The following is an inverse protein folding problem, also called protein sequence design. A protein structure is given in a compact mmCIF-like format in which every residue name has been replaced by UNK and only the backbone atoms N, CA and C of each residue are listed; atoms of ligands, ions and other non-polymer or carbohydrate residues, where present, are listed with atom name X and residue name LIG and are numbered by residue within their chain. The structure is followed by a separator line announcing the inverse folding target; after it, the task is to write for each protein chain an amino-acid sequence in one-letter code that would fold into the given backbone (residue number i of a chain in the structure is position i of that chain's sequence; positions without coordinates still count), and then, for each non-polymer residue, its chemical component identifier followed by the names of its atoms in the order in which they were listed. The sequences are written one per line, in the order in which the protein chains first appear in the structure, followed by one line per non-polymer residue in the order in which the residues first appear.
data_IF_181003581398
#
_entry.id   IF_181003581398
#
_cell.length_a   1.000
_cell.length_b   1.000
_cell.length_c   1.000
_cell.angle_alpha   90.00
_cell.angle_beta   90.00
_cell.angle_gamma   90.00
#
_symmetry.space_group_name_H-M   'P 1'
#
loop_
_entity.id
_entity.type
_entity.pdbx_description
1 polymer ?
#
# COMPACT_ATOMS: atom_id res chain seq x y z
N UNK A 1 17.42 17.99 36.03
CA UNK A 1 16.87 16.71 36.30
C UNK A 1 17.70 16.07 35.15
N UNK A 2 18.74 16.18 34.28
CA UNK A 2 19.56 15.74 33.49
C UNK A 2 21.16 15.25 34.58
N UNK A 3 20.96 15.85 35.72
CA UNK A 3 22.33 16.04 36.95
C UNK A 3 22.12 14.65 37.53
N UNK A 4 21.45 13.86 37.48
CA UNK A 4 21.21 12.47 38.48
C UNK A 4 20.56 11.47 37.52
N UNK A 5 21.64 11.11 36.16
CA UNK A 5 21.70 10.19 35.59
C UNK A 5 22.67 9.99 36.54
N UNK A 6 21.73 9.00 37.64
CA UNK A 6 23.05 8.69 39.11
C UNK A 6 24.79 8.90 38.58
N UNK A 7 25.35 9.09 39.54
CA UNK A 7 26.52 8.99 39.13
C UNK A 7 27.36 7.60 39.26
N UNK A 8 26.32 6.90 39.73
CA UNK A 8 26.67 5.24 39.86
C UNK A 8 27.15 5.09 38.38
N UNK A 9 25.75 5.05 37.20
CA UNK A 9 25.86 4.81 35.54
C UNK A 9 27.14 5.63 35.06
N UNK A 10 27.26 6.91 35.36
CA UNK A 10 28.60 7.04 35.25
C UNK A 10 29.81 6.86 35.09
N UNK A 11 30.30 6.06 36.31
CA UNK A 11 31.31 5.71 37.68
C UNK A 11 31.72 4.56 36.34
N UNK A 12 30.74 3.64 36.33
CA UNK A 12 30.30 2.19 35.47
C UNK A 12 31.05 2.19 34.15
N UNK A 13 30.07 3.65 33.39
CA UNK A 13 31.10 3.72 32.19
C UNK A 13 32.16 4.48 32.10
N UNK A 14 32.71 4.95 33.06
CA UNK A 14 34.08 5.50 33.10
C UNK A 14 35.32 4.46 33.64
N UNK A 15 34.67 3.14 34.41
CA UNK A 15 35.81 2.48 33.68
C UNK A 15 35.65 0.95 32.86
N UNK A 16 34.39 1.35 31.71
CA UNK A 16 34.90 0.12 30.97
C UNK A 16 35.37 1.28 29.56
N UNK A 17 35.39 2.89 29.57
CA UNK A 17 36.11 3.11 28.31
C UNK A 17 36.50 4.60 28.85
N UNK A 18 37.61 4.78 27.88
CA UNK A 18 38.83 5.80 27.94
C UNK A 18 37.76 7.20 28.09
N UNK A 19 38.66 8.03 28.92
CA UNK A 19 38.27 9.05 29.67
C UNK A 19 37.66 10.56 28.38
N UNK A 20 36.83 10.89 28.36
CA UNK A 20 36.02 11.71 27.16
C UNK A 20 35.44 11.10 26.00
N UNK A 21 35.14 9.31 25.72
CA UNK A 21 34.73 8.77 24.76
C UNK A 21 33.09 9.18 24.71
N UNK A 22 32.90 8.90 25.80
CA UNK A 22 31.03 8.95 26.39
C UNK A 22 30.54 10.42 25.83
N UNK A 23 31.38 11.39 26.18
CA UNK A 23 31.34 12.78 25.79
C UNK A 23 31.57 12.77 24.12
N UNK A 24 32.33 12.31 23.42
CA UNK A 24 32.93 12.74 22.23
C UNK A 24 31.01 11.93 21.34
N UNK A 25 30.81 10.73 21.67
CA UNK A 25 29.48 9.93 21.04
C UNK A 25 28.45 10.90 21.77
N UNK A 26 28.19 11.53 22.50
CA UNK A 26 26.83 12.52 23.42
C UNK A 26 27.20 13.70 22.00
N UNK A 27 28.07 13.83 22.32
CA UNK A 27 28.51 15.67 21.30
C UNK A 27 27.98 15.04 19.67
N UNK A 28 28.61 13.87 19.28
CA UNK A 28 28.26 13.31 17.74
C UNK A 28 27.15 13.02 17.63
N UNK A 29 26.20 12.44 18.64
CA UNK A 29 24.79 12.01 18.10
C UNK A 29 23.64 13.90 18.36
N UNK A 30 24.23 14.83 19.09
CA UNK A 30 23.71 15.58 18.82
C UNK A 30 23.52 16.56 17.76
N UNK A 31 25.14 16.59 17.45
CA UNK A 31 25.79 17.11 16.54
C UNK A 31 24.57 16.37 14.75
N UNK A 32 24.74 15.32 15.31
CA UNK A 32 24.11 14.61 13.97
C UNK A 32 22.51 14.76 13.66
N UNK A 33 21.88 15.15 15.66
CA UNK A 33 20.51 15.79 15.13
C UNK A 33 20.04 16.72 14.79
N UNK A 34 20.80 17.65 15.51
CA UNK A 34 21.11 19.38 14.50
C UNK A 34 21.41 19.64 13.17
N UNK A 35 22.26 18.57 12.45
CA UNK A 35 22.70 18.57 10.95
C UNK A 35 20.97 17.90 10.60
N UNK A 36 20.44 16.97 11.15
CA UNK A 36 19.19 16.41 10.09
C UNK A 36 18.18 17.54 10.50
N UNK A 37 18.03 18.24 11.92
CA UNK A 37 17.15 19.07 12.14
C UNK A 37 17.30 20.85 10.77
N UNK A 38 18.28 21.10 10.55
CA UNK A 38 18.56 21.55 9.54
C UNK A 38 18.57 21.24 8.00
N UNK A 39 18.71 19.87 8.17
CA UNK A 39 18.18 19.09 6.53
C UNK A 39 16.61 19.37 6.57
N UNK A 40 15.56 19.25 7.53
CA UNK A 40 14.01 18.84 7.13
C UNK A 40 14.07 20.80 7.06
N UNK A 41 14.31 21.91 7.27
CA UNK A 41 13.95 23.00 7.24
C UNK A 41 12.59 23.15 8.22
N UNK A 42 11.37 23.71 7.51
CA UNK A 42 10.16 23.37 8.72
C UNK A 42 9.47 22.24 8.07
N UNK A 43 9.15 21.60 9.12
CA UNK A 43 8.31 20.34 9.54
C UNK A 43 6.89 20.42 8.95
N UNK A 44 6.03 19.27 8.96
CA UNK A 44 5.14 19.82 8.17
C UNK A 44 4.32 19.09 9.85
N UNK A 45 2.96 19.70 9.80
CA UNK A 45 1.90 19.60 10.62
C UNK A 45 1.29 18.47 11.28
N UNK A 46 0.87 17.86 9.67
CA UNK A 46 0.46 16.57 9.43
C UNK A 46 1.41 15.47 9.21
N UNK A 47 1.35 14.12 9.59
CA UNK A 47 1.79 12.86 9.94
C UNK A 47 1.18 12.11 8.94
N UNK A 48 2.36 11.09 8.58
CA UNK A 48 1.52 10.11 7.98
C UNK A 48 0.87 8.74 9.23
N UNK A 49 -0.03 8.48 9.32
CA UNK A 49 -0.71 7.34 9.39
C UNK A 49 -0.91 6.01 8.77
N UNK A 50 -0.03 5.43 8.21
CA UNK A 50 0.23 4.55 6.77
C UNK A 50 -0.17 2.89 8.01
N UNK A 51 -1.41 2.17 7.35
CA UNK A 51 -2.19 1.07 7.27
C UNK A 51 -2.41 1.10 9.12
N UNK A 52 -2.64 1.77 9.91
CA UNK A 52 -3.44 1.58 11.12
C UNK A 52 -4.81 1.38 11.12
N UNK A 53 -5.44 1.49 9.99
CA UNK A 53 -7.28 1.46 9.85
C UNK A 53 -7.30 0.15 9.06
N UNK A 54 -6.34 -0.69 8.67
CA UNK A 54 -6.59 -1.43 7.57
C UNK A 54 -7.06 -2.60 8.42
N UNK A 55 -8.00 -3.87 7.98
CA UNK A 55 -8.65 -4.97 8.09
C UNK A 55 -7.95 -6.18 7.89
N UNK A 56 -7.11 -6.15 6.87
CA UNK A 56 -6.58 -7.06 6.27
C UNK A 56 -7.77 -7.66 5.11
N UNK A 57 -8.58 -6.97 4.59
CA UNK A 57 -9.39 -7.99 3.71
C UNK A 57 -8.87 -7.10 1.73
N UNK A 58 -7.76 -6.68 2.00
CA UNK A 58 -7.67 -6.58 0.35
C UNK A 58 -8.24 -4.96 -0.24
N UNK A 59 -9.13 -5.59 -1.48
CA UNK A 59 -9.75 -4.21 -2.45
C UNK A 59 -10.62 -3.88 -1.33
N UNK A 60 -11.33 -3.84 -0.44
CA UNK A 60 -12.30 -3.92 0.82
C UNK A 60 -12.14 -2.78 1.32
N UNK A 61 -10.37 -2.77 2.10
CA UNK A 61 -9.86 -1.84 2.56
C UNK A 61 -9.51 -0.82 1.91
N UNK A 62 -8.96 -1.19 0.40
CA UNK A 62 -8.73 0.20 -0.16
C UNK A 62 -9.79 1.03 -0.85
N UNK A 63 -11.42 0.68 -0.74
CA UNK A 63 -12.06 0.92 -1.24
C UNK A 63 -13.10 1.69 -0.28
N UNK A 64 -12.38 1.77 1.58
CA UNK A 64 -13.07 2.58 2.06
C UNK A 64 -12.83 4.02 2.15
N UNK A 65 -13.67 4.80 2.29
CA UNK A 65 -13.85 5.98 2.66
C UNK A 65 -13.30 6.95 3.59
N UNK A 66 -12.18 7.77 2.84
CA UNK A 66 -11.07 8.01 3.65
C UNK A 66 -11.61 8.58 4.78
N UNK A 67 -12.50 9.08 4.80
CA UNK A 67 -13.02 9.72 6.50
C UNK A 67 -14.00 8.94 7.43
N UNK A 68 -13.59 7.97 6.64
CA UNK A 68 -14.02 6.35 7.74
C UNK A 68 -12.59 5.65 8.38
N UNK A 69 -11.50 6.48 7.66
CA UNK A 69 -10.48 5.61 8.19
C UNK A 69 -9.44 5.92 9.47
N UNK A 70 -10.02 7.39 10.12
CA UNK A 70 -9.48 8.30 11.27
C UNK A 70 -9.86 9.29 11.28
N UNK A 71 -9.98 9.90 12.40
CA UNK A 71 -10.71 11.19 12.81
C UNK A 71 -9.64 12.50 13.59
N UNK A 72 -7.88 11.61 12.86
CA UNK A 72 -7.14 12.88 14.02
C UNK A 72 -6.77 13.96 12.73
N UNK A 73 -7.04 15.12 12.52
CA UNK A 73 -6.61 15.94 11.63
C UNK A 73 -4.83 16.25 11.49
N UNK A 74 -4.32 15.83 12.44
CA UNK A 74 -2.83 15.97 12.57
C UNK A 74 -2.40 14.82 11.64
N UNK A 75 -3.16 13.35 11.24
CA UNK A 75 -2.56 12.35 10.51
C UNK A 75 -3.50 12.05 9.15
N UNK A 76 -2.98 11.93 8.16
CA UNK A 76 -3.53 11.23 6.88
C UNK A 76 -3.57 9.37 6.68
N UNK A 77 -4.49 9.22 6.60
CA UNK A 77 -4.38 7.33 6.81
C UNK A 77 -4.60 6.53 5.51
N UNK A 78 -3.51 6.41 4.77
CA UNK A 78 -3.45 6.29 3.85
C UNK A 78 -3.02 4.18 3.95
N UNK A 79 -2.94 3.82 3.37
CA UNK A 79 -2.07 2.36 3.00
C UNK A 79 -0.76 1.79 1.96
N UNK A 80 -0.45 1.24 2.68
CA UNK A 80 0.87 0.61 1.75
C UNK A 80 0.78 -1.27 1.30
N UNK A 81 -0.02 -1.41 0.27
CA UNK A 81 -0.66 -2.94 0.24
C UNK A 81 0.45 -3.70 -0.53
N UNK A 82 0.69 -4.89 -0.31
CA UNK A 82 1.14 -5.49 -1.61
C UNK A 82 0.15 -7.04 -1.49
N UNK A 83 -0.42 -7.27 -2.24
CA UNK A 83 -1.42 -8.49 -2.64
C UNK A 83 -0.78 -9.50 -3.54
N UNK A 84 -0.17 -10.49 -3.22
CA UNK A 84 0.40 -11.59 -3.59
C UNK A 84 -0.79 -12.32 -4.51
N UNK A 85 -0.91 -13.26 -5.62
CA UNK A 85 -1.61 -13.78 -5.68
C UNK A 85 -2.97 -13.59 -6.30
N UNK A 86 -4.04 -14.20 -5.89
CA UNK A 86 -5.38 -13.91 -6.56
C UNK A 86 -6.33 -14.67 -5.26
N UNK A 87 -7.80 -14.46 -5.22
CA UNK A 87 -8.62 -15.08 -4.31
C UNK A 87 -9.08 -16.07 -5.30
N UNK A 88 -9.55 -15.56 -5.87
CA UNK A 88 -10.11 -16.26 -7.37
C UNK A 88 -9.91 -15.38 -8.71
N UNK A 89 -9.08 -16.19 -9.53
CA UNK A 89 -8.90 -16.49 -10.78
C UNK A 89 -9.89 -16.05 -11.73
N UNK A 90 -10.96 -16.27 -11.35
CA UNK A 90 -12.23 -16.33 -12.09
C UNK A 90 -12.89 -14.99 -12.27
N UNK A 91 -12.97 -14.31 -11.06
CA UNK A 91 -13.13 -13.09 -10.64
C UNK A 91 -11.88 -12.02 -10.88
N UNK A 92 -10.68 -11.67 -10.33
CA UNK A 92 -9.47 -10.88 -10.26
C UNK A 92 -9.56 -10.09 -10.73
N UNK A 93 -10.03 -10.14 -12.52
CA UNK A 93 -9.80 -8.95 -13.76
C UNK A 93 -11.61 -8.01 -13.29
N UNK A 94 -12.52 -8.46 -12.81
CA UNK A 94 -13.45 -7.97 -12.48
C UNK A 94 -13.59 -7.21 -11.07
N UNK A 95 -13.08 -7.93 -9.99
CA UNK A 95 -12.48 -7.19 -8.96
C UNK A 95 -11.83 -5.96 -9.21
N UNK A 96 -10.67 -6.19 -9.71
CA UNK A 96 -9.85 -5.06 -10.34
C UNK A 96 -10.56 -3.69 -11.37
N UNK A 97 -11.64 -4.39 -11.72
CA UNK A 97 -12.29 -3.19 -12.69
C UNK A 97 -13.43 -2.60 -11.61
N UNK A 98 -13.74 -3.51 -11.06
CA UNK A 98 -14.55 -2.94 -10.00
C UNK A 98 -13.94 -1.82 -8.99
N UNK A 99 -12.91 -2.00 -8.21
CA UNK A 99 -12.02 -1.40 -7.99
C UNK A 99 -11.87 0.16 -8.22
N UNK A 100 -11.37 0.08 -9.53
CA UNK A 100 -11.26 1.23 -10.07
C UNK A 100 -12.70 2.05 -10.63
N UNK A 101 -13.61 1.27 -10.95
CA UNK A 101 -15.00 2.14 -10.80
C UNK A 101 -14.94 2.63 -9.81
N UNK A 102 -15.30 2.27 -9.03
CA UNK A 102 -15.34 2.62 -6.91
C UNK A 102 -14.61 3.45 -6.66
N UNK A 103 -13.40 3.37 -7.13
CA UNK A 103 -12.29 4.80 -6.69
C UNK A 103 -12.44 6.01 -7.47
N UNK A 104 -13.10 5.63 -8.94
CA UNK A 104 -13.23 6.60 -9.69
C UNK A 104 -14.65 7.96 -9.37
N UNK A 105 -15.99 6.61 -8.89
CA UNK A 105 -16.92 7.61 -8.79
C UNK A 105 -16.76 7.88 -7.23
N UNK A 106 -16.00 7.52 -6.35
CA UNK A 106 -15.51 8.31 -4.94
C UNK A 106 -14.46 9.46 -5.32
N UNK A 107 -14.56 9.46 -6.48
CA UNK A 107 -13.74 11.01 -7.03
C UNK A 107 -12.22 10.88 -6.38
N UNK A 108 -11.65 9.60 -6.16
CA UNK A 108 -10.24 9.51 -5.90
C UNK A 108 -9.49 10.06 -7.15
N UNK A 109 -8.28 10.67 -6.86
CA UNK A 109 -7.04 10.76 -7.98
C UNK A 109 -6.44 9.64 -8.60
N UNK A 110 -6.53 8.88 -9.31
CA UNK A 110 -6.22 7.31 -9.76
C UNK A 110 -4.53 7.23 -10.46
N UNK A 111 -3.49 6.80 -10.52
CA UNK A 111 -2.49 6.56 -11.47
C UNK A 111 -2.13 4.66 -11.11
N UNK A 112 -2.23 4.33 -12.78
CA UNK A 112 -2.47 2.83 -12.64
C UNK A 112 -0.62 2.51 -13.64
N UNK A 113 -0.24 1.55 -13.22
CA UNK A 113 0.89 1.59 -13.78
C UNK A 113 0.93 0.49 -13.96
N UNK A 114 1.41 -0.70 -15.35
CA UNK A 114 1.60 -1.88 -15.84
C UNK A 114 3.01 -2.20 -16.11
N UNK A 115 3.29 -2.97 -15.06
CA UNK A 115 4.98 -3.70 -15.59
C UNK A 115 5.81 -2.50 -14.71
N UNK A 116 6.80 -2.24 -15.27
CA UNK A 116 8.09 -1.75 -14.91
C UNK A 116 7.52 -0.15 -15.49
N UNK A 117 7.80 0.57 -14.45
CA UNK A 117 7.68 2.00 -14.45
C UNK A 117 8.92 2.62 -15.07
N UNK A 118 8.16 3.06 -16.17
CA UNK A 118 9.13 3.29 -17.51
C UNK A 118 10.37 4.62 -17.09
N UNK A 119 11.60 4.58 -17.33
CA UNK A 119 12.99 4.85 -17.16
C UNK A 119 12.60 6.36 -17.50
N UNK A 120 12.92 7.34 -16.71
CA UNK A 120 12.89 8.58 -17.16
C UNK A 120 13.86 8.89 -18.90
N UNK A 121 13.25 9.70 -18.76
CA UNK A 121 14.15 10.33 -20.66
C UNK A 121 15.26 11.11 -20.12
N UNK A 122 16.29 11.34 -21.04
CA UNK A 122 17.21 12.25 -21.11
C UNK A 122 16.93 13.43 -21.00
N UNK A 123 15.89 13.94 -21.21
CA UNK A 123 15.18 15.49 -20.94
C UNK A 123 14.86 15.64 -19.85
N UNK A 124 14.09 14.66 -18.82
CA UNK A 124 13.27 14.87 -17.87
C UNK A 124 14.71 14.74 -16.59
N UNK A 125 15.62 14.07 -17.17
CA UNK A 125 17.33 13.94 -16.51
C UNK A 125 17.81 15.38 -16.51
N UNK A 126 17.88 16.24 -17.77
CA UNK A 126 18.71 16.90 -17.60
C UNK A 126 17.71 18.22 -17.18
N UNK A 127 16.43 18.65 -16.99
CA UNK A 127 15.72 19.51 -16.27
C UNK A 127 15.79 19.35 -14.44
N UNK A 128 16.21 18.03 -14.02
CA UNK A 128 16.77 18.27 -12.76
C UNK A 128 17.92 18.52 -12.13
N UNK A 129 18.08 19.97 -11.34
CA UNK A 129 19.38 20.71 -11.05
C UNK A 129 20.09 20.19 -10.33
N UNK A 130 21.10 19.69 -10.36
CA UNK A 130 22.20 19.11 -9.79
C UNK A 130 23.71 19.30 -10.19
N UNK A 131 24.44 19.08 -9.16
CA UNK A 131 25.96 19.48 -9.00
C UNK A 131 26.79 18.44 -8.98
N UNK A 132 27.92 18.57 -8.64
CA UNK A 132 28.69 17.43 -7.79
C UNK A 132 29.36 17.85 -6.56
N UNK A 133 28.62 16.94 -5.67
CA UNK A 133 28.72 16.75 -4.12
C UNK A 133 29.92 16.36 -3.92
N UNK A 134 30.49 16.58 -2.71
CA UNK A 134 31.21 16.23 -1.86
C UNK A 134 30.95 15.32 -0.29
N UNK A 135 29.55 15.82 -0.39
CA UNK A 135 28.87 15.10 0.88
C UNK A 135 27.62 14.61 0.57
N UNK A 136 26.64 14.08 1.14
CA UNK A 136 25.35 13.67 1.69
C UNK A 136 24.78 15.05 1.74
N UNK A 137 24.90 15.69 2.39
CA UNK A 137 24.13 16.29 3.01
C UNK A 137 23.76 17.65 1.80
N UNK A 138 24.83 17.98 1.43
CA UNK A 138 25.20 18.66 0.21
C UNK A 138 23.74 18.44 -1.05
N UNK A 139 24.17 17.08 -1.33
CA UNK A 139 23.28 16.45 -2.12
C UNK A 139 21.75 16.45 -1.98
N UNK A 140 21.89 16.21 -0.11
CA UNK A 140 19.72 16.10 -0.50
C UNK A 140 19.44 17.49 -0.14
N UNK A 141 20.11 18.03 0.55
CA UNK A 141 19.81 20.20 0.52
C UNK A 141 19.79 20.58 -1.23
N UNK A 142 20.50 20.78 -2.13
CA UNK A 142 20.19 20.96 -3.77
C UNK A 142 19.48 20.09 -4.52
N UNK A 143 19.43 19.10 -3.74
CA UNK A 143 18.57 17.89 -4.79
C UNK A 143 17.05 18.51 -3.88
N UNK A 144 16.62 18.58 -3.10
CA UNK A 144 15.58 18.88 -2.36
C UNK A 144 14.68 19.99 -3.23
N UNK A 145 15.70 21.07 -3.93
CA UNK A 145 15.53 22.44 -3.94
C UNK A 145 14.40 21.67 -5.24
N UNK A 146 14.78 20.59 -6.00
CA UNK A 146 13.18 20.59 -6.74
C UNK A 146 12.21 20.00 -7.09
N UNK A 147 11.80 20.11 -5.45
CA UNK A 147 10.93 19.46 -5.03
C UNK A 147 9.55 20.83 -5.17
N UNK A 148 9.29 21.54 -6.25
CA UNK A 148 8.35 22.54 -6.19
C UNK A 148 6.47 22.33 -6.43
N UNK A 149 6.53 20.95 -6.60
CA UNK A 149 5.27 20.71 -6.92
C UNK A 149 4.60 19.65 -5.78
N UNK A 150 3.46 20.02 -5.49
CA UNK A 150 2.39 20.29 -5.66
C UNK A 150 2.91 22.07 -4.87
N UNK A 151 1.35 22.78 -5.42
CA UNK A 151 1.29 24.60 -4.90
C UNK A 151 0.95 24.38 -3.31
N UNK A 152 0.64 23.30 -2.88
CA UNK A 152 0.23 23.42 -1.67
C UNK A 152 1.17 23.25 -0.61
N UNK A 153 1.46 23.81 0.43
CA UNK A 153 2.97 23.71 0.96
C UNK A 153 3.21 23.52 2.39
N UNK A 154 1.90 22.64 3.03
CA UNK A 154 1.72 21.34 3.81
C UNK A 154 2.41 20.22 2.90
N UNK A 155 1.81 20.02 1.86
CA UNK A 155 2.10 18.79 1.16
C UNK A 155 3.46 18.70 0.34
N UNK A 156 4.23 20.11 0.29
CA UNK A 156 5.61 20.51 0.08
C UNK A 156 6.41 19.87 1.23
N UNK A 157 6.16 20.07 2.34
CA UNK A 157 6.82 20.04 3.67
C UNK A 157 7.06 18.51 3.80
N UNK A 158 5.57 17.90 3.66
CA UNK A 158 5.93 16.43 4.03
C UNK A 158 6.75 15.53 2.60
N UNK A 159 6.07 16.00 1.51
CA UNK A 159 7.43 16.02 0.68
C UNK A 159 8.42 16.20 0.67
N UNK A 160 9.69 17.23 1.19
CA UNK A 160 10.47 17.65 1.67
C UNK A 160 11.21 16.85 2.71
N UNK A 161 10.23 16.09 4.40
CA UNK A 161 10.52 15.28 4.98
C UNK A 161 10.86 14.47 4.34
N UNK A 162 9.74 13.72 3.70
CA UNK A 162 9.99 12.40 3.05
C UNK A 162 11.57 12.49 2.11
N UNK A 163 11.78 12.95 1.22
CA UNK A 163 12.83 13.24 0.86
C UNK A 163 14.19 13.22 1.59
N UNK A 164 14.25 13.65 2.17
CA UNK A 164 15.08 13.77 3.82
C UNK A 164 15.16 12.48 3.96
N UNK A 165 14.44 12.23 4.85
CA UNK A 165 13.99 10.49 5.39
C UNK A 165 14.74 9.61 4.47
N UNK A 166 13.91 9.32 3.21
CA UNK A 166 14.49 8.00 2.49
C UNK A 166 15.75 8.53 1.86
N UNK A 167 16.54 9.20 1.73
CA UNK A 167 18.05 9.62 0.91
C UNK A 167 19.01 9.05 2.26
N UNK A 168 18.38 10.00 3.13
CA UNK A 168 19.22 9.25 4.33
C UNK A 168 19.49 7.86 4.65
N UNK A 169 17.95 6.92 4.74
CA UNK A 169 18.48 5.86 4.92
C UNK A 169 19.14 4.89 4.04
N UNK A 170 19.23 5.68 2.18
CA UNK A 170 19.55 4.84 1.34
C UNK A 170 20.80 5.02 1.40
N UNK A 171 21.49 6.72 1.66
CA UNK A 171 23.21 6.65 2.08
C UNK A 171 23.89 5.81 2.96
N UNK A 172 22.58 5.18 3.99
CA UNK A 172 23.36 4.51 5.13
C UNK A 172 23.89 2.80 4.50
N UNK A 173 22.94 3.08 3.33
CA UNK A 173 23.31 1.50 2.71
C UNK A 173 24.37 1.81 1.69
N UNK A 174 24.18 2.64 1.11
CA UNK A 174 25.07 2.52 -0.41
C UNK A 174 26.63 2.90 0.61
N UNK A 175 26.60 3.29 1.17
CA UNK A 175 27.81 4.03 2.17
C UNK A 175 28.28 5.38 1.14
N UNK A 176 29.43 5.47 0.77
CA UNK A 176 30.08 6.68 0.77
C UNK A 176 29.64 6.82 -0.99
N UNK A 177 29.12 5.91 -1.39
CA UNK A 177 28.78 6.23 -3.10
C UNK A 177 28.15 7.42 -3.24
N UNK A 178 28.04 8.42 -3.61
CA UNK A 178 27.57 9.62 -3.88
C UNK A 178 27.07 9.32 -5.46
N UNK A 179 28.00 9.01 -6.37
CA UNK A 179 27.40 9.13 -7.51
C UNK A 179 25.83 7.92 -7.83
N UNK A 180 25.95 6.80 -7.36
CA UNK A 180 24.95 6.30 -7.11
C UNK A 180 23.73 6.07 -6.09
N UNK A 181 23.84 7.16 -5.22
CA UNK A 181 22.97 8.34 -4.32
C UNK A 181 22.17 9.12 -5.49
N UNK A 182 23.04 9.88 -6.30
CA UNK A 182 22.76 11.13 -6.86
C UNK A 182 21.99 10.16 -7.83
N UNK A 183 21.91 9.41 -8.51
CA UNK A 183 21.66 8.72 -9.86
C UNK A 183 19.84 8.08 -9.10
N UNK A 184 20.15 7.69 -8.46
CA UNK A 184 18.75 7.06 -7.23
C UNK A 184 17.89 8.40 -6.92
N UNK A 185 18.04 9.28 -6.66
CA UNK A 185 17.96 10.61 -6.27
C UNK A 185 17.10 11.41 -7.56
N UNK A 186 17.85 11.45 -8.82
CA UNK A 186 17.27 11.52 -9.88
C UNK A 186 16.13 11.08 -10.55
N UNK A 187 16.38 9.41 -10.35
CA UNK A 187 14.88 8.90 -10.64
C UNK A 187 13.88 9.35 -10.11
N UNK A 188 14.29 9.40 -8.78
CA UNK A 188 13.06 9.39 -7.73
C UNK A 188 12.58 10.70 -8.34
N UNK A 189 13.17 12.40 -8.51
CA UNK A 189 12.63 13.66 -8.72
C UNK A 189 11.81 13.68 -10.29
N UNK A 190 12.45 12.35 -11.00
CA UNK A 190 11.73 12.90 -12.39
C UNK A 190 10.35 11.90 -12.28
N UNK A 191 10.18 10.93 -11.78
CA UNK A 191 9.26 9.91 -11.20
C UNK A 191 8.03 10.92 -10.65
N UNK A 192 8.62 11.83 -9.77
CA UNK A 192 7.94 12.28 -8.61
C UNK A 192 6.66 13.26 -9.79
N UNK A 193 7.61 14.25 -10.43
CA UNK A 193 7.42 15.27 -11.56
C UNK A 193 6.27 14.85 -12.24
N UNK A 194 6.91 13.52 -13.22
CA UNK A 194 5.55 12.84 -13.75
C UNK A 194 4.33 12.26 -13.51
N UNK A 195 4.31 11.96 -12.37
CA UNK A 195 2.94 11.19 -11.63
C UNK A 195 2.56 12.15 -10.00
N UNK A 196 3.59 12.87 -9.70
CA UNK A 196 2.44 13.70 -8.70
C UNK A 196 1.80 14.91 -9.41
N UNK A 197 1.74 15.59 -10.44
CA UNK A 197 0.19 16.29 -11.27
C UNK A 197 -1.21 15.69 -10.76
N UNK A 198 -0.79 14.39 -11.41
CA UNK A 198 -2.13 13.23 -11.29
C UNK A 198 -2.39 13.18 -10.00
N UNK A 199 -2.15 12.64 -9.08
CA UNK A 199 -2.56 12.02 -8.10
C UNK A 199 -2.92 13.52 -6.79
N UNK A 200 -1.80 15.27 -7.07
CA UNK A 200 -2.28 15.88 -6.38
C UNK A 200 -2.90 16.98 -6.63
N UNK A 201 -3.17 17.15 -8.18
CA UNK A 201 -4.31 18.42 -8.79
C UNK A 201 -5.01 18.69 -7.87
N UNK A 202 -5.46 19.87 -7.05
CA UNK A 202 -5.77 20.77 -6.52
C UNK A 202 -6.00 19.92 -4.98
N UNK A 203 -5.18 19.49 -4.33
CA UNK A 203 -5.15 18.38 -3.14
C UNK A 203 -5.64 19.35 -2.56
N UNK A 204 -6.38 18.57 -1.25
CA UNK A 204 -6.64 19.14 0.32
C UNK A 204 -6.83 18.79 0.90
N UNK A 205 -6.39 18.70 2.31
CA UNK A 205 -7.25 17.55 3.57
C UNK A 205 -8.56 16.99 3.64
N UNK A 206 -8.74 15.92 3.49
CA UNK A 206 -8.37 14.22 4.00
C UNK A 206 -8.23 14.11 2.82
N UNK A 207 -8.23 14.67 1.24
CA UNK A 207 -7.91 13.63 0.04
C UNK A 207 -6.60 12.72 0.23
N UNK A 208 -7.19 11.32 0.09
CA UNK A 208 -5.84 10.36 -0.33
C UNK A 208 -5.82 9.70 -1.96
N UNK A 209 -4.62 10.12 -2.64
CA UNK A 209 -4.88 9.46 -4.00
C UNK A 209 -4.72 7.69 -4.02
N UNK A 210 -4.57 7.22 -5.00
CA UNK A 210 -4.55 5.90 -5.04
C UNK A 210 -3.60 6.19 -6.63
N UNK A 211 -2.39 4.76 -5.89
CA UNK A 211 -1.31 4.62 -7.00
C UNK A 211 -1.41 3.05 -6.62
N UNK A 212 -1.18 2.46 -8.45
CA UNK A 212 -1.78 0.99 -8.14
C UNK A 212 -0.24 0.54 -9.33
N UNK A 213 0.40 -0.25 -8.68
CA UNK A 213 0.97 -0.86 -9.60
C UNK A 213 1.10 -2.19 -9.52
N UNK A 214 0.77 -2.75 -10.91
CA UNK A 214 0.27 -4.27 -11.67
C UNK A 214 1.67 -4.60 -11.70
N UNK A 215 2.41 -5.64 -11.46
CA UNK A 215 3.53 -6.68 -12.18
C UNK A 215 4.36 -6.55 -10.99
N UNK A 216 4.28 -6.47 -10.17
CA UNK A 216 5.46 -5.81 -9.05
C UNK A 216 6.75 -5.12 -9.07
N UNK A 217 7.47 -5.02 -8.45
CA UNK A 217 8.11 -4.08 -8.81
C UNK A 217 9.60 -4.62 -8.45
N UNK A 218 10.05 -4.28 -9.67
CA UNK A 218 11.43 -5.35 -10.35
C UNK A 218 12.63 -4.51 -9.89
N UNK A 219 12.92 -3.27 -9.38
CA UNK A 219 13.83 -2.97 -9.26
C UNK A 219 14.38 -2.18 -8.33
N UNK A 220 15.11 -1.69 -7.45
CA UNK A 220 15.80 -0.61 -6.19
C UNK A 220 14.77 0.69 -6.32
N UNK A 221 14.87 1.18 -8.06
CA UNK A 221 14.78 2.71 -8.07
C UNK A 221 13.05 2.59 -8.28
N UNK A 222 12.51 1.65 -8.28
CA UNK A 222 11.49 1.53 -8.27
C UNK A 222 10.75 1.30 -6.94
N UNK A 223 11.51 0.53 -5.79
CA UNK A 223 11.26 0.16 -5.00
C UNK A 223 11.12 1.44 -3.91
N UNK A 224 12.33 2.38 -3.81
CA UNK A 224 12.32 3.54 -3.45
C UNK A 224 11.50 4.72 -3.88
N UNK A 225 10.84 5.18 -4.91
CA UNK A 225 9.52 5.65 -5.42
C UNK A 225 8.06 5.39 -4.72
N UNK A 226 7.78 4.20 -5.14
CA UNK A 226 6.89 3.23 -4.24
C UNK A 226 6.71 3.48 -2.60
N UNK A 227 8.06 3.25 -1.98
CA UNK A 227 8.43 3.49 -0.49
C UNK A 227 8.66 5.14 0.08
N UNK A 228 8.67 5.82 -1.14
CA UNK A 228 8.13 7.65 -1.06
C UNK A 228 7.14 7.79 -0.95
N UNK A 229 6.27 7.37 -2.20
CA UNK A 229 4.86 7.57 -2.44
C UNK A 229 4.09 6.98 -0.82
N UNK A 230 4.27 5.77 -0.08
CA UNK A 230 3.76 5.15 0.70
C UNK A 230 3.84 6.12 1.74
N UNK A 231 4.73 6.98 1.86
CA UNK A 231 4.71 8.41 3.02
C UNK A 231 3.82 9.48 2.78
N UNK A 232 3.54 9.72 1.52
CA UNK A 232 2.46 11.08 0.95
C UNK A 232 0.64 10.52 1.45
N UNK A 233 0.28 11.52 1.25
CA UNK A 233 -1.34 11.03 1.67
C UNK A 233 -1.95 10.24 -0.08
N UNK A 234 -1.14 9.09 0.02
CA UNK A 234 -1.74 8.30 -1.16
C UNK A 234 -1.78 6.41 -0.50
N UNK A 235 -2.45 5.85 -1.34
CA UNK A 235 -2.59 4.48 -1.14
C UNK A 235 -1.58 4.05 -2.16
N UNK A 236 -0.88 3.31 -1.82
CA UNK A 236 -0.17 2.53 -2.57
C UNK A 236 -0.28 1.37 -2.43
N UNK A 237 -0.48 0.46 -3.63
CA UNK A 237 -1.09 -0.96 -3.85
C UNK A 237 -0.24 -1.70 -5.33
N UNK A 238 0.52 -2.70 -4.62
CA UNK A 238 1.07 -3.44 -5.65
C UNK A 238 0.11 -4.59 -6.13
N UNK A 239 0.42 -4.58 -7.12
CA UNK A 239 -0.53 -6.21 -7.28
C UNK A 239 0.42 -6.96 -7.87
N UNK A 240 0.66 -8.19 -7.42
CA UNK A 240 1.67 -9.70 -7.81
C UNK A 240 0.91 -10.61 -8.27
N UNK A 241 -0.30 -10.65 -8.89
CA UNK A 241 -0.71 -12.09 -9.32
C UNK A 241 0.04 -13.09 -9.39
N UNK A 242 0.87 -13.16 -10.22
CA UNK A 242 1.38 -14.00 -10.59
C UNK A 242 3.48 -13.69 -9.35
N UNK A 243 2.57 -15.56 -8.86
CA UNK A 243 3.57 -15.60 -7.44
C UNK A 243 4.78 -16.09 -8.01
N UNK A 244 5.43 -16.88 -9.37
CA UNK A 244 6.52 -16.83 -9.51
C UNK A 244 7.68 -15.32 -9.88
N UNK A 245 6.73 -14.30 -10.08
CA UNK A 245 7.47 -12.91 -10.41
C UNK A 245 7.93 -12.66 -9.28
N UNK A 246 8.94 -12.46 -8.29
CA UNK A 246 9.69 -11.92 -7.68
C UNK A 246 9.80 -10.64 -7.42
N UNK A 247 9.01 -9.87 -6.39
CA UNK A 247 9.09 -8.20 -5.90
C UNK A 247 10.00 -8.31 -4.77
N UNK A 248 10.93 -7.12 -5.79
CA UNK A 248 12.14 -6.72 -4.47
C UNK A 248 12.08 -5.76 -3.68
N UNK A 249 10.24 -4.75 -3.46
CA UNK A 249 10.04 -3.84 -2.92
C UNK A 249 10.19 -4.56 -1.15
N UNK A 250 11.10 -4.06 -0.52
CA UNK A 250 10.82 -4.62 1.49
C UNK A 250 10.49 -3.23 2.49
N UNK A 251 9.65 -2.72 2.80
CA UNK A 251 9.45 -2.26 3.84
C UNK A 251 8.97 -1.99 4.96
N UNK A 252 9.47 -1.24 6.56
CA UNK A 252 8.81 -1.57 7.74
C UNK A 252 7.23 -1.08 7.38
N UNK A 253 6.85 -0.16 6.52
CA UNK A 253 5.27 0.11 6.30
C UNK A 253 4.26 -1.27 5.33
N UNK A 254 5.22 -1.71 4.81
CA UNK A 254 4.27 -2.85 4.04
C UNK A 254 3.57 -4.02 4.37
N UNK A 255 2.26 -3.57 4.21
CA UNK A 255 1.52 -4.80 4.43
C UNK A 255 1.09 -5.65 3.43
N UNK A 256 1.34 -7.01 3.58
CA UNK A 256 1.28 -8.09 2.25
C UNK A 256 0.41 -9.09 2.79
N UNK A 257 -0.39 -8.78 1.43
CA UNK A 257 -1.28 -9.85 1.79
C UNK A 257 -1.29 -11.50 0.88
N UNK A 258 -1.41 -12.18 1.41
CA UNK A 258 -1.06 -13.49 0.03
C UNK A 258 -1.79 -14.51 0.34
N UNK A 259 -2.72 -14.53 -1.28
CA UNK A 259 -3.42 -15.39 -1.68
C UNK A 259 -2.89 -16.63 -2.37
N UNK A 260 -3.63 -18.23 -2.12
CA UNK A 260 -3.23 -19.40 -3.11
C UNK A 260 -3.16 -19.56 -4.03
N UNK A 261 -3.73 -18.52 -5.00
CA UNK A 261 -3.63 -18.77 -6.24
C UNK A 261 -2.89 -17.94 -7.01
N UNK A 262 -2.39 -18.68 -8.42
CA UNK A 262 -1.53 -17.56 -8.98
C UNK A 262 -2.21 -17.44 -10.30
N UNK A 263 -2.27 -16.14 -11.26
CA UNK A 263 -2.94 -15.79 -12.57
C UNK A 263 -1.36 -15.06 -13.25
N UNK A 264 -1.64 -15.30 -14.28
CA UNK A 264 -0.79 -14.57 -15.09
C UNK A 264 -1.38 -13.07 -15.82
N UNK A 265 -1.23 -12.10 -15.25
CA UNK A 265 -2.09 -10.87 -15.71
C UNK A 265 -0.91 -9.78 -15.64
N UNK A 266 -0.78 -9.55 -16.64
CA UNK A 266 0.63 -7.99 -16.84
C UNK A 266 -0.27 -6.36 -17.12
N UNK A 267 -1.46 -6.51 -17.41
CA UNK A 267 -2.01 -5.30 -17.77
C UNK A 267 -3.42 -5.45 -16.16
N UNK A 268 -3.70 -3.83 -16.21
CA UNK A 268 -4.51 -3.56 -15.53
C UNK A 268 -5.99 -3.41 -16.68
N UNK A 269 -7.25 -4.52 -16.10
CA UNK A 269 -8.67 -4.09 -16.74
C UNK A 269 -8.33 -2.64 -16.97
N UNK A 270 -8.63 -1.85 -18.49
CA UNK A 270 -8.99 -0.48 -18.84
C UNK A 270 -10.24 -0.57 -18.89
N UNK A 271 -11.03 -1.82 -19.84
CA UNK A 271 -12.31 -1.47 -20.36
C UNK A 271 -13.08 -2.85 -19.81
N UNK A 272 -14.33 -2.52 -19.40
CA UNK A 272 -15.63 -3.71 -19.11
C UNK A 272 -15.38 -4.73 -20.82
N UNK A 273 -14.57 -4.52 -21.82
CA UNK A 273 -15.57 -5.45 -22.53
C UNK A 273 -13.79 -6.97 -22.41
N UNK A 274 -12.49 -6.41 -21.67
CA UNK A 274 -11.69 -6.87 -21.10
C UNK A 274 -11.95 -7.79 -20.02
N UNK A 275 -12.81 -7.90 -19.37
CA UNK A 275 -13.19 -8.13 -18.00
C UNK A 275 -14.42 -8.70 -18.96
N UNK A 276 -13.89 -10.48 -18.83
CA UNK A 276 -15.22 -11.31 -19.05
C UNK A 276 -16.00 -10.90 -18.03
N UNK A 277 -16.98 -10.68 -18.63
CA UNK A 277 -18.45 -10.14 -17.43
C UNK A 277 -18.52 -11.73 -17.19
N UNK A 278 -18.17 -12.41 -15.95
CA UNK A 278 -18.47 -13.64 -15.21
C UNK A 278 -19.94 -13.25 -14.83
N UNK A 279 -20.81 -13.42 -15.49
CA UNK A 279 -22.24 -12.96 -16.18
C UNK A 279 -22.63 -12.20 -14.76
N UNK A 280 -23.83 -11.90 -14.32
CA UNK A 280 -24.49 -11.60 -13.00
C UNK A 280 -25.19 -12.69 -12.52
N UNK A 281 -25.16 -13.95 -13.45
CA UNK A 281 -25.25 -15.49 -13.18
C UNK A 281 -24.07 -16.24 -12.23
N UNK A 282 -22.90 -15.80 -12.19
CA UNK A 282 -21.86 -16.41 -12.09
C UNK A 282 -21.42 -15.85 -10.23
N UNK A 283 -21.95 -14.58 -10.03
CA UNK A 283 -21.79 -13.89 -9.36
C UNK A 283 -23.34 -14.51 -7.98
N UNK A 284 -24.19 -14.38 -8.96
CA UNK A 284 -25.15 -14.75 -8.26
C UNK A 284 -24.94 -16.22 -7.72
N UNK A 285 -24.18 -16.90 -8.45
CA UNK A 285 -23.86 -18.05 -8.04
C UNK A 285 -22.98 -18.22 -7.05
N UNK A 286 -22.23 -17.50 -7.39
CA UNK A 286 -20.93 -17.50 -5.92
C UNK A 286 -21.47 -17.06 -4.73
N UNK A 287 -22.48 -15.95 -4.63
CA UNK A 287 -23.31 -15.81 -3.65
C UNK A 287 -23.91 -16.32 -2.99
N UNK A 288 -24.44 -17.46 -3.80
CA UNK A 288 -25.72 -18.37 -3.70
C UNK A 288 -24.53 -19.29 -2.92
N UNK A 289 -23.52 -20.00 -3.15
CA UNK A 289 -22.72 -20.93 -3.04
C UNK A 289 -21.75 -20.29 -1.51
N UNK A 290 -21.88 -19.41 -1.56
CA UNK A 290 -21.83 -18.29 0.08
C UNK A 290 -22.33 -18.66 1.00
N UNK A 291 -23.79 -18.08 0.78
CA UNK A 291 -24.85 -17.94 1.35
C UNK A 291 -24.84 -19.66 1.61
N UNK A 292 -25.11 -20.06 0.96
CA UNK A 292 -25.45 -21.96 0.68
C UNK A 292 -24.42 -22.71 1.70
N UNK A 293 -23.43 -22.32 1.69
CA UNK A 293 -22.49 -23.31 1.65
C UNK A 293 -21.20 -22.93 2.90
N UNK A 294 -21.72 -21.47 3.55
CA UNK A 294 -20.58 -20.82 4.60
C UNK A 294 -21.59 -21.05 5.93
N UNK A 295 -20.20 -21.79 6.74
CA UNK A 295 -20.53 -22.19 8.16
C UNK A 295 -21.58 -22.83 8.80
N UNK A 296 -22.86 -22.92 7.66
CA UNK A 296 -23.90 -23.60 8.66
C UNK A 296 -23.41 -24.98 8.36
N UNK A 297 -22.62 -25.43 7.23
CA UNK A 297 -21.96 -26.48 7.38
C UNK A 297 -22.18 -27.71 6.20
N UNK A 298 -23.83 -27.49 5.74
CA UNK A 298 -25.04 -28.34 5.25
C UNK A 298 -24.46 -28.79 3.98
N UNK A 299 -24.29 -28.13 2.93
CA UNK A 299 -23.74 -28.38 1.72
C UNK A 299 -22.06 -28.07 1.45
N UNK A 300 -21.07 -28.11 2.51
CA UNK A 300 -20.00 -27.79 1.55
C UNK A 300 -19.37 -29.05 2.02
N UNK A 301 -19.21 -30.11 2.93
CA UNK A 301 -19.30 -31.55 2.88
C UNK A 301 -19.39 -32.68 1.41
N UNK A 302 -20.60 -31.77 0.67
CA UNK A 302 -20.93 -32.55 -0.59
C UNK A 302 -20.01 -31.89 -1.33
N UNK A 303 -19.60 -30.51 -1.73
CA UNK A 303 -19.02 -29.56 -2.19
C UNK A 303 -17.74 -30.22 -2.90
N UNK A 304 -16.80 -30.77 -1.39
CA UNK A 304 -15.47 -30.93 -1.22
C UNK A 304 -15.37 -32.74 -1.73
N UNK A 305 -16.67 -33.62 -1.74
CA UNK A 305 -16.73 -34.86 -1.86
C UNK A 305 -16.21 -35.57 -0.33
N UNK A 306 -16.48 -34.76 0.60
CA UNK A 306 -16.87 -35.60 2.00
C UNK A 306 -18.45 -35.27 2.37
N UNK A 307 -19.13 -35.13 1.26
CA UNK A 307 -20.47 -35.84 1.37
C UNK A 307 -20.64 -36.96 2.57
N UNK A 308 -20.57 -36.72 3.38
CA UNK A 308 -21.41 -37.34 4.85
C UNK A 308 -23.28 -37.75 4.17
N UNK A 309 -23.89 -38.77 4.11
CA UNK A 309 -24.67 -39.44 3.98
C UNK A 309 -25.88 -39.09 5.02
N UNK A 310 -25.37 -38.67 6.45
CA UNK A 310 -26.02 -38.35 7.02
C UNK A 310 -26.47 -36.83 7.17
N UNK A 311 -25.66 -36.31 6.16
CA UNK A 311 -25.86 -34.65 5.70
C UNK A 311 -26.91 -34.60 4.58
N UNK A 312 -26.62 -35.34 3.61
CA UNK A 312 -28.23 -35.39 2.61
C UNK A 312 -29.20 -36.08 2.79
N UNK A 313 -29.39 -36.73 4.02
CA UNK A 313 -30.55 -37.32 4.55
C UNK A 313 -31.11 -35.87 5.53
N UNK A 314 -30.58 -35.47 6.70
CA UNK A 314 -30.99 -34.52 7.51
C UNK A 314 -31.33 -33.20 6.11
N UNK A 315 -30.58 -33.04 5.18
CA UNK A 315 -31.05 -31.66 4.30
C UNK A 315 -32.76 -32.32 3.67
N UNK A 316 -32.48 -33.49 3.19
CA UNK A 316 -34.06 -33.75 2.47
C UNK A 316 -35.14 -34.13 3.35
N UNK A 317 -34.48 -34.14 4.77
CA UNK A 317 -35.23 -33.97 5.72
C UNK A 317 -36.12 -32.53 6.13
N UNK A 318 -35.17 -31.70 6.21
CA UNK A 318 -35.28 -30.22 6.28
C UNK A 318 -35.91 -29.29 5.05
N UNK A 319 -35.94 -30.15 3.93
CA UNK A 319 -35.98 -29.41 2.53
C UNK A 319 -37.54 -30.39 2.67
N UNK A 320 -38.12 -31.40 3.42
CA UNK A 320 -39.58 -31.76 3.09
C UNK A 320 -40.42 -30.85 4.50
N UNK A 321 -39.99 -30.68 5.59
CA UNK A 321 -40.49 -29.96 6.70
C UNK A 321 -40.98 -28.50 5.85
N UNK A 322 -39.89 -28.07 5.19
CA UNK A 322 -40.28 -26.97 4.57
C UNK A 322 -41.57 -26.40 3.72
N UNK A 323 -40.94 -27.32 3.14
CA UNK A 323 -42.16 -27.73 1.79
C UNK A 323 -43.53 -28.11 2.08
N UNK A 324 -43.54 -28.90 3.32
CA UNK A 324 -44.73 -29.46 4.45
C UNK A 324 -45.65 -28.31 4.87
N UNK A 325 -44.67 -27.19 5.04
CA UNK A 325 -44.93 -26.15 6.06
C UNK A 325 -45.74 -25.28 4.91
N UNK A 326 -45.19 -25.26 3.70
CA UNK A 326 -45.13 -24.33 2.70
C UNK A 326 -47.01 -24.85 2.27
N UNK A 327 -46.78 -26.39 1.97
CA UNK A 327 -48.19 -26.87 1.71
C UNK A 327 -49.32 -26.44 2.67
N UNK A 328 -49.15 -26.44 4.09
CA UNK A 328 -50.15 -26.15 5.12
C UNK A 328 -50.48 -24.46 4.88
N UNK A 329 -49.85 -23.64 4.14
CA UNK A 329 -49.78 -22.12 4.44
C UNK A 329 -50.87 -22.20 3.14
N UNK A 330 -50.41 -22.80 1.77
CA UNK A 330 -51.17 -22.91 0.37
C UNK A 330 -52.11 -24.29 0.26
N UNK A 331 -53.08 -24.14 1.01
CA UNK A 331 -53.83 -25.18 0.73
C UNK A 331 -54.64 -25.98 -0.98
N UNK A 332 -54.29 -24.41 -1.64
CA UNK A 332 -54.96 -24.20 -2.74
C UNK A 332 -53.62 -25.07 -3.76
N UNK A 333 -52.50 -25.13 -3.07
CA UNK A 333 -51.79 -25.58 -4.61
C UNK A 333 -51.49 -27.30 -4.31
N UNK A 334 -52.17 -27.69 -5.22
CA UNK A 334 -52.56 -29.02 -6.43
C UNK A 334 -50.74 -29.37 -6.26
N UNK A 335 -50.09 -30.35 -5.55
CA UNK A 335 -49.03 -30.92 -5.82
C UNK A 335 -48.87 -32.41 -6.75
N UNK A 336 -48.42 -32.01 -7.89
CA UNK A 336 -48.42 -33.16 -8.99
C UNK A 336 -47.66 -33.82 -8.48
N UNK A 337 -47.76 -34.79 -8.08
CA UNK A 337 -46.55 -36.05 -7.84
C UNK A 337 -46.09 -36.59 -9.07
N UNK A 338 -45.01 -35.94 -9.06
CA UNK A 338 -44.03 -36.53 -10.67
C UNK A 338 -42.71 -37.41 -10.24
#
# INVERSE_FOLDING_TARGET
PASVLSDDLQMERMTAFPEGYCLKKVREAIQNDFEKERLYGSLPSVNNCTNAWIDGKGFEDIKKSVLTRGTDPRFFYNCFYRINGAEDKLTYANELFQLQLELKNAGRKMVIVNGEIERPTPDEIAEIRRRNYAKTDQLIMDLSTNIKYPANLELQKIMHKTFVDILLAESGKEGDNLNRLTSKAVYLLCWLKRYLPFLFSNWKMPEIGCFIHMGGCQNENEALFLRFLARLPVDVVILCPNRNVPCQLTDPLLYELNYEESLTMDRYPEESSQVKMGTVAYHAERELDTLMYQDTGMYRNMQYGKANIISLQTMYEEIKILWDQELKYRPDFSVVDG
#
